data_IF_765614675860
#
_entry.id   IF_765614675860
#
_cell.length_a   1.000
_cell.length_b   1.000
_cell.length_c   1.000
_cell.angle_alpha   90.00
_cell.angle_beta   90.00
_cell.angle_gamma   90.00
#
_symmetry.space_group_name_H-M   'P 1'
#
loop_
_entity.id
_entity.type
_entity.pdbx_description
1 polymer ?
#
# COMPACT_ATOMS: atom_id res chain seq x y z
N UNK A 1 -9.19 22.24 -10.16
CA UNK A 1 -7.61 22.74 -10.50
C UNK A 1 -6.86 21.52 -10.84
N UNK A 2 -5.62 21.45 -11.57
CA UNK A 2 -5.03 20.01 -11.99
C UNK A 2 -3.67 20.39 -10.50
N UNK A 3 -3.36 19.70 -10.14
CA UNK A 3 -1.91 19.39 -9.27
C UNK A 3 -1.02 18.09 -9.87
N UNK A 4 0.02 18.41 -10.34
CA UNK A 4 0.97 17.74 -10.34
C UNK A 4 2.25 17.51 -9.66
N UNK A 5 2.34 16.94 -9.04
CA UNK A 5 3.13 16.50 -7.74
C UNK A 5 4.38 15.11 -8.06
N UNK A 6 5.38 15.44 -7.82
CA UNK A 6 6.43 14.19 -7.81
C UNK A 6 6.60 13.29 -6.87
N UNK A 7 6.06 12.14 -6.84
CA UNK A 7 5.48 11.24 -6.15
C UNK A 7 6.94 10.94 -4.72
N UNK A 8 7.70 10.80 -5.37
CA UNK A 8 9.26 10.76 -4.32
C UNK A 8 9.55 12.10 -3.11
N UNK A 9 8.90 13.07 -3.80
CA UNK A 9 8.68 14.36 -3.22
C UNK A 9 7.65 14.95 -2.39
N UNK A 10 6.91 13.53 -2.11
CA UNK A 10 6.06 13.81 -0.88
C UNK A 10 6.30 13.55 0.89
N UNK A 11 5.69 14.18 1.72
CA UNK A 11 6.11 14.73 2.49
C UNK A 11 5.77 12.73 3.58
N UNK A 12 6.61 12.66 4.63
CA UNK A 12 6.01 11.70 5.13
C UNK A 12 6.64 10.35 4.98
N UNK A 13 7.09 9.45 6.27
CA UNK A 13 7.63 7.96 6.08
C UNK A 13 6.99 7.40 7.24
N UNK A 14 7.03 6.19 7.24
CA UNK A 14 7.27 5.43 5.80
C UNK A 14 5.71 5.62 4.75
N UNK A 15 4.80 6.46 5.63
CA UNK A 15 3.31 6.52 4.38
C UNK A 15 3.78 8.08 4.23
N UNK A 16 3.07 8.32 2.91
CA UNK A 16 2.94 9.71 2.61
C UNK A 16 1.62 10.12 1.91
N UNK A 17 0.28 10.41 1.89
CA UNK A 17 -0.63 10.57 1.66
C UNK A 17 -0.93 11.67 0.30
N UNK A 18 -1.51 10.79 -0.75
CA UNK A 18 -1.56 10.95 -1.82
C UNK A 18 -3.19 12.33 -1.93
N UNK A 19 -4.14 11.59 -1.46
CA UNK A 19 -5.49 12.18 -1.40
C UNK A 19 -5.60 12.65 0.05
N UNK A 20 -5.23 13.48 0.38
CA UNK A 20 -5.33 14.32 2.13
C UNK A 20 -6.47 14.63 1.95
N UNK A 21 -7.30 14.44 3.35
CA UNK A 21 -8.50 14.08 3.26
C UNK A 21 -9.66 14.32 2.26
N UNK A 22 -9.49 13.25 1.62
CA UNK A 22 -10.25 12.85 0.00
C UNK A 22 -10.16 10.84 -0.22
N UNK A 23 -11.52 10.24 -0.48
CA UNK A 23 -11.18 8.72 -0.50
C UNK A 23 -11.03 8.90 -2.40
N UNK A 24 -10.18 7.87 -2.93
CA UNK A 24 -10.00 7.10 -2.27
C UNK A 24 -8.47 7.11 -1.42
N UNK A 25 -8.38 6.31 -0.43
CA UNK A 25 -7.20 6.98 0.79
C UNK A 25 -5.85 6.47 -0.19
N UNK A 26 -4.85 6.95 -0.67
CA UNK A 26 -3.46 6.44 -1.12
C UNK A 26 -2.93 7.49 -0.91
N UNK A 27 -1.59 6.04 -0.50
CA UNK A 27 -0.75 6.09 0.01
C UNK A 27 0.83 5.33 -0.39
N UNK A 28 1.76 6.77 -0.69
CA UNK A 28 3.16 6.60 -1.08
C UNK A 28 3.69 4.94 0.73
N UNK A 29 4.05 3.98 0.13
CA UNK A 29 4.45 3.28 1.11
C UNK A 29 6.34 3.30 0.92
N UNK A 30 7.29 3.71 1.61
CA UNK A 30 8.66 3.31 1.33
C UNK A 30 9.03 2.71 2.58
N UNK A 31 10.02 1.72 2.11
CA UNK A 31 10.72 0.59 3.48
C UNK A 31 12.11 0.39 3.32
N UNK A 32 12.68 0.81 3.63
CA UNK A 32 14.00 0.27 4.17
C UNK A 32 14.26 -1.53 3.99
N UNK A 33 15.05 -1.97 3.26
CA UNK A 33 15.42 -3.45 3.49
C UNK A 33 15.56 -3.91 5.03
N UNK A 34 14.70 -4.91 5.23
CA UNK A 34 14.01 -5.76 6.47
C UNK A 34 13.36 -4.73 7.16
N UNK A 35 12.96 -3.71 6.76
CA UNK A 35 11.23 -3.01 7.42
C UNK A 35 10.48 -3.61 7.21
N UNK A 36 9.36 -3.39 8.23
CA UNK A 36 8.31 -4.54 7.98
C UNK A 36 7.39 -3.63 8.85
N UNK A 37 5.88 -3.19 7.76
CA UNK A 37 4.97 -2.47 8.53
C UNK A 37 3.93 -3.76 9.75
N UNK A 38 3.93 -3.37 11.31
CA UNK A 38 3.27 -4.49 11.86
C UNK A 38 1.84 -5.12 11.30
N UNK A 39 1.43 -6.41 11.43
CA UNK A 39 -0.23 -6.76 10.93
C UNK A 39 -1.30 -5.93 11.74
N UNK A 40 -2.14 -5.52 10.76
CA UNK A 40 -3.17 -4.74 10.75
C UNK A 40 -3.99 -4.99 9.87
N UNK A 41 -5.53 -4.40 9.82
CA UNK A 41 -6.70 -4.47 8.95
C UNK A 41 -6.90 -3.15 8.52
N UNK A 42 -7.45 -3.22 7.72
CA UNK A 42 -7.90 -2.17 6.87
C UNK A 42 -9.66 -2.33 6.97
N UNK A 43 -10.62 -2.77 7.72
CA UNK A 43 -12.16 -2.83 7.66
C UNK A 43 -13.42 -1.88 6.68
N UNK A 44 -13.56 -2.75 5.41
CA UNK A 44 -14.61 -2.59 5.05
C UNK A 44 -13.72 -1.56 3.49
N UNK A 45 -12.81 -1.83 3.50
CA UNK A 45 -11.35 -1.41 1.76
C UNK A 45 -11.54 -2.67 1.19
N UNK A 46 -11.37 -2.41 -0.13
CA UNK A 46 -10.68 -2.64 -1.24
C UNK A 46 -9.53 -2.39 -1.30
N UNK A 47 -8.54 -3.13 -1.49
CA UNK A 47 -6.91 -2.38 -1.79
C UNK A 47 -6.40 -2.95 -2.89
N UNK A 48 -5.92 -2.14 -3.43
CA UNK A 48 -5.07 -2.11 -4.56
C UNK A 48 -3.24 -1.81 -3.83
N UNK A 49 -2.19 -2.56 -3.94
CA UNK A 49 -0.85 -2.12 -4.12
C UNK A 49 -0.12 -2.42 -4.94
N UNK A 50 0.16 -1.38 -5.57
CA UNK A 50 1.46 -1.36 -6.67
C UNK A 50 2.58 -1.43 -6.47
N UNK A 51 3.91 -1.97 -6.95
CA UNK A 51 5.20 -1.85 -6.38
C UNK A 51 5.64 -1.30 -7.56
N UNK A 52 6.14 0.16 -7.33
CA UNK A 52 6.85 1.08 -7.95
C UNK A 52 8.65 0.66 -8.73
N UNK A 53 8.88 0.14 -7.34
CA UNK A 53 10.67 0.12 -6.96
C UNK A 53 11.05 -1.12 -6.28
N UNK A 54 11.81 -1.84 -6.24
CA UNK A 54 12.09 -2.83 -5.44
C UNK A 54 11.26 -4.19 -5.31
N UNK A 55 11.34 -4.67 -4.01
CA UNK A 55 10.62 -6.03 -3.75
C UNK A 55 10.15 -6.09 -2.26
N UNK A 56 9.09 -7.24 -2.26
CA UNK A 56 8.64 -6.80 -1.07
C UNK A 56 7.94 -8.45 -0.65
N UNK A 57 7.62 -9.02 0.99
CA UNK A 57 7.08 -9.94 0.54
C UNK A 57 5.65 -9.38 1.47
N UNK A 58 4.42 -9.78 0.89
CA UNK A 58 2.90 -9.50 1.64
C UNK A 58 2.54 -10.29 2.37
N UNK A 59 2.52 -10.20 3.48
CA UNK A 59 1.69 -11.12 4.75
C UNK A 59 -0.01 -11.01 4.52
N UNK A 60 -0.85 -12.19 4.11
CA UNK A 60 -1.93 -11.52 4.10
C UNK A 60 -2.68 -12.78 4.74
N UNK A 61 -3.13 -12.32 5.86
CA UNK A 61 -3.88 -13.60 6.72
C UNK A 61 -2.38 -14.59 6.74
N UNK A 62 -2.99 -15.84 6.11
CA UNK A 62 -1.76 -17.04 6.49
C UNK A 62 -1.31 -17.27 5.12
N UNK A 63 -1.53 -16.53 4.04
CA UNK A 63 -0.43 -16.49 2.90
C UNK A 63 0.59 -15.11 3.01
N UNK A 64 1.79 -16.08 1.96
CA UNK A 64 2.51 -14.90 2.24
C UNK A 64 2.96 -14.53 0.40
N UNK A 65 3.07 -13.80 -0.12
CA UNK A 65 3.14 -13.66 -1.58
C UNK A 65 4.28 -12.87 -1.56
N UNK A 66 5.33 -12.71 -2.43
CA UNK A 66 6.43 -12.06 -3.12
C UNK A 66 6.17 -11.44 -4.65
N UNK A 67 5.99 -10.25 -4.10
CA UNK A 67 6.03 -8.78 -5.29
C UNK A 67 7.07 -8.40 -5.43
N UNK A 68 7.28 -8.31 -6.68
CA UNK A 68 8.35 -7.20 -7.56
C UNK A 68 7.94 -5.99 -8.01
N UNK A 69 8.78 -4.92 -8.64
CA UNK A 69 8.44 -3.81 -9.46
C UNK A 69 7.65 -3.96 -10.86
N UNK A 70 6.38 -3.45 -10.54
CA UNK A 70 5.22 -3.46 -11.82
C UNK A 70 4.39 -4.69 -11.36
N UNK A 71 4.74 -5.52 -10.20
CA UNK A 71 3.32 -6.15 -9.95
C UNK A 71 2.09 -5.18 -8.63
N UNK A 72 1.05 -5.91 -9.01
CA UNK A 72 -0.34 -5.55 -8.63
C UNK A 72 -1.21 -6.69 -7.90
N UNK A 73 -0.81 -6.60 -6.03
CA UNK A 73 -2.20 -6.81 -5.95
C UNK A 73 -3.08 -6.26 -5.25
N UNK A 74 -4.25 -7.05 -5.41
CA UNK A 74 -5.71 -7.02 -4.73
C UNK A 74 -6.23 -7.28 -3.63
N UNK A 75 -6.63 -7.37 -3.06
CA UNK A 75 -7.06 -7.87 -1.86
C UNK A 75 -8.26 -7.48 -1.22
N UNK A 76 -8.99 -7.70 -0.20
CA UNK A 76 -10.16 -7.73 0.42
C UNK A 76 -9.25 -7.10 1.95
N UNK A 77 -9.73 -5.75 2.43
CA UNK A 77 -9.06 -5.45 3.88
C UNK A 77 -9.43 -5.69 5.36
N UNK A 78 -10.53 -7.04 4.76
CA UNK A 78 -11.13 -7.33 6.11
C UNK A 78 -10.25 -8.45 6.60
N UNK A 79 -8.88 -8.68 6.27
CA UNK A 79 -7.95 -9.39 6.79
C UNK A 79 -6.65 -8.59 6.78
N UNK A 80 -5.50 -10.01 8.06
CA UNK A 80 -4.34 -8.60 8.32
C UNK A 80 -3.72 -8.83 7.02
N UNK A 81 -2.85 -7.59 7.00
CA UNK A 81 -2.12 -6.91 6.19
C UNK A 81 -0.48 -7.20 6.99
N UNK A 82 0.28 -7.26 6.73
CA UNK A 82 1.72 -7.14 6.96
C UNK A 82 2.89 -7.02 5.76
N UNK A 83 3.25 -5.80 4.56
CA UNK A 83 4.31 -5.79 4.05
C UNK A 83 5.90 -5.75 4.67
N UNK A 84 6.70 -6.43 4.49
CA UNK A 84 7.94 -6.99 4.91
C UNK A 84 9.25 -6.55 3.20
N UNK A 85 9.74 -5.36 3.61
CA UNK A 85 10.61 -5.32 2.24
C UNK A 85 11.71 -5.76 2.03
N UNK A 86 12.09 -7.02 1.41
CA UNK A 86 13.20 -7.93 0.95
C UNK A 86 14.19 -6.93 0.26
N UNK A 87 14.29 -5.98 -0.28
CA UNK A 87 14.68 -4.83 -0.58
C UNK A 87 14.25 -3.51 -0.12
N UNK A 88 15.15 -2.48 -0.41
CA UNK A 88 14.51 -1.00 -0.56
C UNK A 88 13.65 -0.99 -1.43
N UNK A 89 12.34 -0.62 -1.11
CA UNK A 89 11.34 -0.78 -1.83
C UNK A 89 10.13 0.56 -1.57
N UNK A 90 9.42 0.61 -2.47
CA UNK A 90 8.03 1.77 -2.60
C UNK A 90 7.00 1.46 -3.42
N UNK A 91 5.96 1.50 -2.64
CA UNK A 91 4.47 0.73 -3.34
C UNK A 91 3.26 2.30 -3.40
N UNK A 92 2.80 2.03 -4.10
CA UNK A 92 1.52 2.66 -3.95
C UNK A 92 0.80 1.98 -3.85
N UNK A 93 -0.66 2.26 -2.40
CA UNK A 93 -1.92 2.10 -2.00
C UNK A 93 -2.59 2.68 -2.28
N UNK A 94 -3.92 1.73 -3.00
CA UNK A 94 -5.42 2.34 -3.00
C UNK A 94 -6.12 2.04 -2.21
N UNK A 95 -7.24 2.45 -0.94
CA UNK A 95 -7.63 1.91 -0.28
C UNK A 95 -8.89 2.45 -0.26
N UNK A 96 -9.36 1.70 -1.29
CA UNK A 96 -11.06 2.27 -2.01
C UNK A 96 -12.02 1.76 -0.82
N UNK A 97 -13.44 2.64 -0.08
CA UNK A 97 -14.29 2.11 0.20
C UNK A 97 -15.03 0.81 -0.18
N UNK A 98 -15.00 -0.38 0.37
CA UNK A 98 -16.67 -1.48 -0.22
C UNK A 98 -17.57 -0.90 -0.11
N UNK A 99 -18.34 -0.50 -1.93
CA UNK A 99 -19.44 -0.67 -1.68
C UNK A 99 -20.04 -1.23 -0.83
N UNK A 100 -20.91 -0.13 -0.33
CA UNK A 100 -22.41 -0.95 0.63
C UNK A 100 -22.73 -2.04 -0.06
N UNK A 101 -23.05 -3.32 0.42
CA UNK A 101 -24.06 -4.19 -0.09
C UNK A 101 -25.47 -3.38 -0.23
N UNK A 102 -26.14 -3.55 -1.29
CA UNK A 102 -27.12 -3.20 -1.81
C UNK A 102 -28.53 -4.56 -1.49
#
# INVERSE_FOLDING_TARGET
MTEIVHLPDLDGTPHANVFPESEPKTVRLTLEADERIAPHDHPGRSIVLHVLDGALELELGDETHALERGDVARFDGDQDISPLATEPSTALLVLAPTPDEE
#
